data_IF_653167411312
#
_entry.id   IF_653167411312
#
_cell.length_a   1.000
_cell.length_b   1.000
_cell.length_c   1.000
_cell.angle_alpha   90.00
_cell.angle_beta   90.00
_cell.angle_gamma   90.00
#
_symmetry.space_group_name_H-M   'P 1'
#
loop_
_entity.id
_entity.type
_entity.pdbx_description
1 polymer ?
#
# COMPACT_ATOMS: atom_id res chain seq x y z
N UNK A 1 -5.21 10.39 -15.63
CA UNK A 1 -5.30 11.12 -14.30
C UNK A 1 -5.98 12.51 -14.34
N UNK A 2 -6.27 13.00 -15.62
CA UNK A 2 -6.78 14.19 -15.32
C UNK A 2 -8.36 14.17 -15.75
N UNK A 3 -9.03 13.56 -15.36
CA UNK A 3 -10.64 13.46 -15.01
C UNK A 3 -11.25 13.81 -13.86
N UNK A 4 -12.14 14.91 -14.56
CA UNK A 4 -12.81 15.12 -12.78
C UNK A 4 -12.55 14.73 -12.01
N UNK A 5 -13.26 13.41 -11.92
CA UNK A 5 -12.73 12.29 -10.83
C UNK A 5 -11.79 12.10 -10.20
N UNK A 6 -10.65 11.96 -10.70
CA UNK A 6 -9.30 11.71 -10.09
C UNK A 6 -8.58 13.25 -9.53
N UNK A 7 -9.06 14.15 -9.87
CA UNK A 7 -8.83 15.37 -9.64
C UNK A 7 -9.38 15.56 -7.87
N UNK A 8 -11.15 15.37 -8.26
CA UNK A 8 -11.60 15.39 -6.59
C UNK A 8 -11.04 14.59 -5.45
N UNK A 9 -10.59 13.57 -6.20
CA UNK A 9 -9.81 12.54 -5.07
C UNK A 9 -8.49 12.72 -4.64
N UNK A 10 -8.02 12.99 -5.76
CA UNK A 10 -6.15 14.17 -4.78
C UNK A 10 -6.59 15.43 -4.43
N UNK A 11 -7.71 16.12 -4.89
CA UNK A 11 -7.71 17.20 -3.61
C UNK A 11 -8.54 17.12 -2.63
N UNK A 12 -9.51 16.14 -2.37
CA UNK A 12 -9.51 15.26 -0.82
C UNK A 12 -8.44 14.79 -0.38
N UNK A 13 -7.47 14.25 -0.59
CA UNK A 13 -6.26 13.53 0.00
C UNK A 13 -5.17 14.75 0.20
N UNK A 14 -5.48 16.05 -0.58
CA UNK A 14 -4.28 16.96 -0.53
C UNK A 14 -4.83 18.05 0.45
N UNK A 15 -5.98 18.18 0.64
CA UNK A 15 -7.06 18.67 1.79
C UNK A 15 -6.79 17.85 3.07
N UNK A 16 -6.79 16.64 3.25
CA UNK A 16 -6.53 15.53 4.06
C UNK A 16 -5.22 15.39 4.76
N UNK A 17 -4.33 15.88 4.06
CA UNK A 17 -2.71 15.79 4.17
C UNK A 17 -1.92 17.46 4.76
N UNK A 18 -3.32 18.29 4.34
CA UNK A 18 -2.50 19.68 4.86
C UNK A 18 -2.01 20.45 3.41
N UNK A 19 -1.25 19.38 2.32
CA UNK A 19 -0.68 19.64 1.15
C UNK A 19 -1.27 19.29 -0.33
N UNK A 20 -0.86 20.22 -1.10
CA UNK A 20 -1.30 19.41 -2.05
C UNK A 20 -0.03 19.12 -3.43
N UNK A 21 -0.51 18.04 -4.43
CA UNK A 21 0.92 18.03 -5.33
C UNK A 21 1.65 18.80 -5.69
N UNK A 22 3.34 18.14 -5.76
CA UNK A 22 3.94 18.94 -6.73
C UNK A 22 4.52 17.92 -7.65
N UNK A 23 5.74 18.56 -8.17
CA UNK A 23 6.63 17.55 -9.11
C UNK A 23 7.08 16.27 -8.59
N UNK A 24 7.69 16.32 -7.39
CA UNK A 24 7.76 15.08 -6.89
C UNK A 24 6.76 13.97 -6.19
N UNK A 25 5.90 14.95 -5.61
CA UNK A 25 4.84 14.12 -5.21
C UNK A 25 3.15 13.55 -5.85
N UNK A 26 3.33 14.36 -6.85
CA UNK A 26 2.14 13.85 -7.72
C UNK A 26 1.94 12.38 -7.88
N UNK A 27 3.04 12.05 -8.00
CA UNK A 27 2.74 10.23 -8.47
C UNK A 27 2.10 9.68 -7.52
N UNK A 28 2.51 10.00 -5.97
CA UNK A 28 2.02 9.45 -4.65
C UNK A 28 0.82 9.53 -4.42
N UNK A 29 0.14 10.94 -5.14
CA UNK A 29 -1.06 11.47 -4.69
C UNK A 29 -2.12 10.67 -5.65
N UNK A 30 -1.69 10.64 -6.95
CA UNK A 30 -2.12 10.16 -8.13
C UNK A 30 -2.32 8.06 -7.77
N UNK A 31 -1.33 7.66 -7.22
CA UNK A 31 -1.46 6.29 -6.49
C UNK A 31 -2.68 6.13 -5.55
N UNK A 32 -2.88 6.88 -4.38
CA UNK A 32 -3.51 7.11 -3.18
C UNK A 32 -4.64 7.00 -3.78
N UNK A 33 -5.00 7.83 -4.83
CA UNK A 33 -6.20 8.03 -5.21
C UNK A 33 -6.94 6.86 -6.47
N UNK A 34 -5.61 5.53 -7.27
CA UNK A 34 -6.08 4.92 -8.11
C UNK A 34 -6.71 3.82 -7.01
N UNK A 35 -5.66 3.23 -5.76
CA UNK A 35 -5.77 2.24 -5.25
C UNK A 35 -7.13 2.47 -4.44
N UNK A 36 -7.30 3.62 -3.63
CA UNK A 36 -8.47 3.89 -3.34
C UNK A 36 -9.90 3.58 -4.07
N UNK A 37 -9.99 3.97 -5.19
CA UNK A 37 -10.94 3.53 -5.92
C UNK A 37 -11.01 1.85 -6.05
N UNK A 38 -9.77 1.20 -6.42
CA UNK A 38 -9.50 0.02 -6.44
C UNK A 38 -9.82 -1.14 -5.16
N UNK A 39 -9.57 -0.66 -4.19
CA UNK A 39 -9.63 -1.18 -2.75
C UNK A 39 -11.18 -1.18 -2.21
N UNK A 40 -11.87 0.05 -2.73
CA UNK A 40 -13.50 0.36 -2.39
C UNK A 40 -14.30 -0.70 -2.88
N UNK A 41 -13.75 -1.10 -4.15
CA UNK A 41 -14.95 -1.81 -5.25
C UNK A 41 -14.88 -3.12 -4.67
N UNK A 42 -13.35 -3.87 -4.82
CA UNK A 42 -13.03 -4.72 -4.43
C UNK A 42 -13.64 -5.40 -2.87
N UNK A 43 -14.07 -4.09 -1.79
CA UNK A 43 -14.42 -4.42 -0.43
C UNK A 43 -16.25 -4.29 -1.05
N UNK A 44 -16.66 -3.55 -1.73
CA UNK A 44 -18.18 -3.25 -2.18
C UNK A 44 -18.57 -4.81 -2.82
N UNK A 45 -17.63 -5.53 -3.45
CA UNK A 45 -18.19 -6.48 -4.10
C UNK A 45 -17.47 -8.12 -3.44
N UNK A 46 -17.52 -7.78 -1.51
CA UNK A 46 -17.30 -8.94 -0.82
C UNK A 46 -15.92 -9.33 -0.40
N UNK A 47 -15.43 -8.71 -0.84
CA UNK A 47 -13.88 -9.40 -1.33
C UNK A 47 -13.10 -8.54 0.67
N UNK A 48 -12.81 -9.54 1.11
CA UNK A 48 -11.77 -9.01 2.65
C UNK A 48 -10.29 -8.82 2.69
N UNK A 49 -9.37 -8.13 3.13
CA UNK A 49 -8.11 -8.18 3.20
C UNK A 49 -8.05 -9.90 3.62
N UNK A 50 -6.98 -10.55 3.02
CA UNK A 50 -6.44 -11.93 3.67
C UNK A 50 -4.87 -12.26 3.03
N UNK A 51 -4.33 -13.36 3.36
CA UNK A 51 -3.31 -13.91 3.21
C UNK A 51 -3.07 -14.90 2.09
N UNK A 52 -3.99 -14.90 1.10
CA UNK A 52 -4.34 -15.55 -0.06
C UNK A 52 -5.42 -15.11 -1.17
N UNK A 53 -5.48 -15.47 -2.15
CA UNK A 53 -6.04 -15.40 -3.49
C UNK A 53 -6.27 -13.55 -3.43
N UNK A 54 -8.08 -13.42 -4.02
CA UNK A 54 -8.10 -12.35 -3.81
C UNK A 54 -7.97 -11.69 -2.63
N UNK A 55 -8.27 -11.50 -1.72
CA UNK A 55 -8.15 -10.88 -0.82
C UNK A 55 -6.62 -10.65 -0.22
N UNK A 56 -5.51 -11.50 -0.44
CA UNK A 56 -3.89 -10.93 -0.65
C UNK A 56 -4.26 -9.70 -1.53
N UNK A 57 -4.45 -9.72 -3.22
CA UNK A 57 -4.23 -8.52 -3.82
C UNK A 57 -4.93 -7.59 -3.36
N UNK A 58 -5.91 -7.46 -2.84
CA UNK A 58 -6.96 -6.34 -1.86
C UNK A 58 -5.78 -5.76 -1.04
N UNK A 59 -5.21 -6.43 -0.22
CA UNK A 59 -4.58 -6.37 0.82
C UNK A 59 -3.06 -5.35 0.27
N UNK A 60 -2.73 -6.09 -0.52
CA UNK A 60 -1.39 -5.13 -1.69
C UNK A 60 -1.47 -4.19 -1.79
N UNK A 61 -3.04 -4.08 -3.09
CA UNK A 61 -3.13 -2.88 -2.91
C UNK A 61 -3.78 -1.69 -2.08
N UNK A 62 -3.80 -1.95 -0.79
CA UNK A 62 -4.60 -1.22 0.28
C UNK A 62 -3.05 -0.53 0.75
N UNK A 63 -2.20 -1.39 0.88
CA UNK A 63 -0.62 -1.29 2.01
C UNK A 63 -0.27 -0.30 0.76
N UNK A 64 0.00 -0.44 -0.47
CA UNK A 64 0.46 -0.08 -1.04
C UNK A 64 0.44 2.24 -1.22
N UNK A 65 -1.55 2.20 -0.85
CA UNK A 65 -1.65 3.49 -1.01
C UNK A 65 -1.66 3.75 0.20
N UNK A 66 -0.83 3.00 1.34
CA UNK A 66 -0.82 3.24 2.54
C UNK A 66 0.65 4.16 2.86
N UNK A 67 1.39 3.17 2.19
CA UNK A 67 2.87 3.47 2.08
C UNK A 67 3.66 4.76 1.69
N UNK A 68 2.14 5.58 0.47
CA UNK A 68 2.19 6.37 -0.04
C UNK A 68 1.57 7.45 0.73
N UNK A 69 0.81 7.29 1.51
CA UNK A 69 0.24 8.22 2.30
C UNK A 69 1.31 8.40 3.47
N UNK A 70 1.85 7.36 3.66
CA UNK A 70 3.19 7.78 5.12
C UNK A 70 4.28 8.38 4.18
N UNK A 71 4.62 8.19 2.98
CA UNK A 71 5.58 9.13 2.43
C UNK A 71 5.30 10.60 1.94
N UNK A 72 3.98 10.82 2.06
CA UNK A 72 3.13 12.81 2.12
C UNK A 72 3.12 12.88 3.55
N UNK A 73 3.75 11.63 4.57
CA UNK A 73 3.74 12.41 5.71
C UNK A 73 2.58 12.27 6.77
N UNK A 74 1.26 11.02 6.03
CA UNK A 74 0.31 11.38 6.44
C UNK A 74 0.85 10.83 8.72
N UNK A 75 0.45 11.56 9.10
CA UNK A 75 0.14 11.48 11.06
C UNK A 75 -0.80 10.50 11.17
N UNK A 76 -1.96 10.41 10.01
CA UNK A 76 -2.94 9.40 11.20
C UNK A 76 -3.35 8.72 9.99
N UNK A 77 -4.21 7.33 9.95
CA UNK A 77 -4.90 6.42 8.70
C UNK A 77 -5.54 7.50 7.91
N UNK A 78 -5.36 7.81 6.68
CA UNK A 78 -5.69 8.87 5.87
C UNK A 78 -6.74 7.84 4.79
N UNK A 79 -6.72 6.36 4.16
CA UNK A 79 -7.44 5.83 3.24
C UNK A 79 -9.04 6.17 3.44
N UNK A 80 -9.40 5.58 4.83
CA UNK A 80 -10.38 5.67 4.97
C UNK A 80 -11.30 7.02 4.93
N UNK A 81 -10.59 8.15 5.18
CA UNK A 81 -11.07 9.30 5.26
C UNK A 81 -11.38 9.78 3.65
N UNK A 82 -11.04 9.03 2.69
CA UNK A 82 -11.38 9.69 1.45
C UNK A 82 -12.37 8.66 1.15
N UNK A 83 -12.90 7.83 1.51
CA UNK A 83 -13.81 7.32 1.29
C UNK A 83 -15.47 8.08 0.92
N UNK A 84 -15.83 8.74 1.90
CA UNK A 84 -16.65 9.67 1.55
C UNK A 84 -16.75 10.57 0.09
N UNK A 85 -15.24 10.97 -0.14
CA UNK A 85 -15.11 11.77 -1.54
C UNK A 85 -15.22 10.80 -2.36
N UNK A 86 -14.79 9.58 -2.33
CA UNK A 86 -15.07 8.44 -3.55
C UNK A 86 -16.60 8.18 -3.98
N UNK A 87 -17.65 7.93 -2.42
CA UNK A 87 -18.87 7.75 -2.89
C UNK A 87 -19.56 8.80 -3.57
N UNK A 88 -19.15 9.85 -3.66
CA UNK A 88 -19.72 11.47 -3.76
C UNK A 88 -19.29 11.13 -5.42
N UNK A 89 -18.29 10.89 -5.75
CA UNK A 89 -18.07 11.09 -7.22
C UNK A 89 -18.58 9.71 -7.83
N UNK A 90 -18.70 9.21 -7.32
CA UNK A 90 -18.84 7.17 -8.02
C UNK A 90 -20.05 7.14 -7.38
N UNK A 91 -21.10 7.24 -6.35
CA UNK A 91 -22.26 5.96 -5.93
C UNK A 91 -23.06 6.69 -6.73
N UNK A 92 -23.34 7.40 -6.97
CA UNK A 92 -24.92 7.63 -8.57
C UNK A 92 -24.50 6.57 -9.57
N UNK A 93 -23.45 6.16 -10.25
CA UNK A 93 -23.31 5.35 -11.06
C UNK A 93 -22.95 4.03 -10.22
N UNK A 94 -22.28 3.78 -9.26
CA UNK A 94 -22.08 2.72 -8.24
C UNK A 94 -22.85 2.58 -7.81
N UNK A 95 -24.08 2.57 -6.68
CA UNK A 95 -24.55 2.03 -5.79
C UNK A 95 -24.61 1.02 -5.09
N UNK A 96 -23.73 0.21 -5.35
CA UNK A 96 -22.96 -0.74 -4.36
C UNK A 96 -21.63 -0.03 -3.68
N UNK A 97 -21.50 1.07 -4.35
CA UNK A 97 -20.44 2.44 -2.89
C UNK A 97 -21.10 2.50 -2.18
N UNK A 98 -22.06 3.22 -2.10
CA UNK A 98 -22.94 3.66 -0.87
C UNK A 98 -23.79 2.36 -0.24
N UNK A 99 -24.43 1.72 -0.61
CA UNK A 99 -24.74 0.39 0.29
C UNK A 99 -23.05 -0.25 1.04
N UNK A 100 -22.45 0.04 0.27
CA UNK A 100 -20.86 -0.58 1.28
C UNK A 100 -20.17 0.54 2.28
N UNK A 101 -20.69 1.79 1.90
CA UNK A 101 -19.63 2.57 2.30
C UNK A 101 -19.24 2.60 3.84
N UNK A 102 -20.28 1.57 4.41
CA UNK A 102 -19.60 1.86 6.35
C UNK A 102 -18.49 0.33 6.13
N UNK A 103 -18.80 -0.36 5.60
CA UNK A 103 -18.14 -1.64 5.82
C UNK A 103 -16.18 -1.67 4.89
N UNK A 104 -16.64 -0.56 3.97
CA UNK A 104 -15.37 0.18 3.23
C UNK A 104 -14.66 0.98 4.12
N UNK A 105 -15.25 1.76 4.84
CA UNK A 105 -14.60 2.55 5.92
C UNK A 105 -14.28 1.74 7.20
N UNK A 106 -14.59 0.81 7.68
CA UNK A 106 -14.28 -0.16 8.83
C UNK A 106 -13.08 -1.02 8.30
N UNK A 107 -13.38 -1.57 7.30
CA UNK A 107 -12.00 -2.04 6.26
C UNK A 107 -10.85 -1.59 6.25
N UNK A 108 -10.77 -0.64 5.91
CA UNK A 108 -9.88 0.20 5.42
C UNK A 108 -8.82 0.98 6.40
N UNK A 109 -10.08 1.51 7.33
CA UNK A 109 -9.35 2.22 8.72
C UNK A 109 -8.91 1.11 9.55
N UNK A 110 -8.94 -0.52 9.48
CA UNK A 110 -8.83 -1.65 10.77
C UNK A 110 -7.14 -1.76 9.95
N UNK A 111 -7.25 -1.86 8.52
CA UNK A 111 -6.05 -2.77 7.83
C UNK A 111 -4.77 -1.72 8.07
N UNK A 112 -5.28 -0.08 7.40
CA UNK A 112 -4.68 0.74 7.93
C UNK A 112 -3.51 1.08 9.26
N UNK A 113 -4.79 0.95 10.71
CA UNK A 113 -4.07 1.20 11.55
C UNK A 113 -3.44 -0.21 12.18
N UNK A 114 -3.50 -1.40 11.71
CA UNK A 114 -2.46 -2.37 12.03
C UNK A 114 -1.16 -2.62 11.18
N UNK A 115 -1.59 -2.23 9.90
CA UNK A 115 -0.27 -2.17 9.00
C UNK A 115 0.86 -0.70 9.31
N UNK A 116 0.09 0.08 9.47
CA UNK A 116 0.75 1.52 10.33
C UNK A 116 1.96 1.28 11.48
N UNK A 117 1.25 0.46 12.42
CA UNK A 117 2.36 -0.45 13.34
C UNK A 117 3.51 -0.72 13.11
N UNK A 118 3.53 -1.46 11.58
CA UNK A 118 4.70 -2.35 11.21
C UNK A 118 5.58 -1.80 10.10
N UNK A 119 4.78 -0.70 9.21
CA UNK A 119 5.35 0.08 7.88
C UNK A 119 6.34 0.89 8.61
N UNK A 120 6.07 1.53 9.74
CA UNK A 120 7.26 2.54 9.88
C UNK A 120 8.95 1.89 10.56
N UNK A 121 8.29 0.74 10.89
CA UNK A 121 9.86 0.03 11.68
C UNK A 121 10.11 -0.88 10.07
N UNK A 122 9.44 -1.00 9.05
CA UNK A 122 10.25 -1.75 7.80
C UNK A 122 10.15 -0.66 7.35
N UNK A 123 9.64 0.39 7.13
CA UNK A 123 11.02 1.38 6.41
C UNK A 123 12.22 1.65 7.08
N UNK A 124 11.66 1.45 8.35
CA UNK A 124 13.65 1.80 9.20
C UNK A 124 14.54 1.08 8.42
N UNK A 125 14.04 -0.22 8.49
CA UNK A 125 15.02 -1.37 8.39
C UNK A 125 15.46 -1.17 6.59
N UNK A 126 14.11 -1.24 5.82
CA UNK A 126 14.80 -0.80 4.37
C UNK A 126 15.52 0.09 4.04
N UNK A 127 15.88 1.22 5.38
CA UNK A 127 16.55 2.52 4.93
C UNK A 127 17.89 2.18 5.35
N UNK A 128 18.24 1.50 6.39
CA UNK A 128 19.17 1.36 6.98
C UNK A 128 19.73 0.14 6.24
N UNK A 129 19.10 -0.60 5.36
CA UNK A 129 19.91 -2.10 4.99
C UNK A 129 20.39 -2.07 3.32
N UNK A 130 19.70 -0.72 2.53
CA UNK A 130 20.47 -0.11 1.69
C UNK A 130 21.08 1.47 2.15
N UNK A 131 21.29 1.75 2.91
CA UNK A 131 22.07 2.86 3.67
C UNK A 131 23.04 2.96 2.63
N UNK A 132 24.21 2.07 2.32
CA UNK A 132 25.48 1.48 1.48
C UNK A 132 25.62 1.29 -0.21
N UNK A 133 23.79 0.95 0.03
CA UNK A 133 23.71 0.88 -1.90
C UNK A 133 23.58 1.76 -2.76
N UNK A 134 24.11 1.91 -3.80
CA UNK A 134 23.90 2.60 -5.15
C UNK A 134 23.07 2.12 -6.42
N UNK A 135 23.06 3.04 -7.34
CA UNK A 135 22.30 2.08 -8.06
C UNK A 135 22.91 1.26 -8.99
N UNK A 136 21.69 0.36 -9.44
CA UNK A 136 22.68 -1.17 -9.98
C UNK A 136 22.39 -2.08 -9.20
N UNK A 137 22.83 -1.84 -7.84
CA UNK A 137 22.90 -2.89 -6.76
C UNK A 137 21.63 -3.68 -6.26
N UNK A 138 21.83 -4.33 -5.74
CA UNK A 138 20.59 -5.67 -4.95
C UNK A 138 20.50 -5.49 -3.64
N UNK A 139 19.30 -5.44 -2.98
CA UNK A 139 18.64 -5.50 -1.79
C UNK A 139 19.10 -7.44 -1.85
N UNK A 140 20.03 -7.49 -0.59
CA UNK A 140 19.70 -9.06 -0.37
C UNK A 140 17.64 -9.64 0.08
N UNK A 141 17.96 -11.00 -0.25
CA UNK A 141 17.02 -12.21 -1.11
C UNK A 141 16.15 -11.86 0.69
N UNK A 142 17.11 -11.97 2.02
CA UNK A 142 16.59 -12.37 2.76
C UNK A 142 16.15 -11.43 3.72
N UNK A 143 17.15 -10.07 3.82
CA UNK A 143 16.41 -9.01 3.86
C UNK A 143 14.63 -8.59 3.49
N UNK A 144 14.98 -8.59 2.48
CA UNK A 144 13.48 -8.82 1.89
C UNK A 144 11.91 -9.56 1.91
N UNK A 145 13.38 -10.89 2.63
CA UNK A 145 12.06 -11.64 3.22
C UNK A 145 11.66 -11.29 4.36
N UNK A 146 12.61 -10.80 5.06
CA UNK A 146 12.13 -10.35 6.94
C UNK A 146 11.35 -9.10 6.73
N UNK A 147 11.32 -8.06 5.88
CA UNK A 147 10.64 -7.40 5.46
C UNK A 147 9.10 -7.86 5.33
N UNK A 148 9.04 -8.60 4.01
CA UNK A 148 7.61 -9.33 4.05
C UNK A 148 7.53 -10.23 5.55
N UNK A 149 8.01 -11.17 5.85
CA UNK A 149 7.26 -11.70 6.87
C UNK A 149 7.39 -11.29 8.16
N UNK A 150 7.90 -10.71 8.61
CA UNK A 150 7.90 -10.13 9.84
C UNK A 150 7.57 -8.72 10.34
N UNK A 151 8.07 -7.32 9.46
CA UNK A 151 6.81 -6.33 9.11
C UNK A 151 5.32 -6.09 8.05
N UNK A 152 5.24 -7.66 7.28
CA UNK A 152 3.82 -7.20 6.24
C UNK A 152 4.45 -6.83 4.65
N UNK A 153 5.45 -6.04 4.54
CA UNK A 153 5.96 -5.41 3.53
C UNK A 153 6.33 -6.32 2.43
N UNK A 154 5.02 -6.17 1.68
CA UNK A 154 4.40 -6.93 0.27
C UNK A 154 6.11 -6.92 -0.71
N UNK A 155 6.89 -7.78 -1.08
CA UNK A 155 7.57 -7.82 -2.03
C UNK A 155 7.86 -6.38 -2.98
N UNK A 156 6.56 -6.45 -3.37
CA UNK A 156 6.04 -4.95 -4.70
C UNK A 156 6.30 -3.75 -3.99
N UNK A 157 5.95 -3.62 -2.67
CA UNK A 157 6.37 -2.63 -1.96
C UNK A 157 7.74 -2.05 -1.92
N UNK A 158 8.45 -3.42 -1.33
CA UNK A 158 10.45 -2.83 -1.31
C UNK A 158 10.85 -2.65 -2.67
N UNK A 159 10.12 -3.35 -3.67
CA UNK A 159 10.93 -2.99 -5.13
C UNK A 159 9.93 -2.00 -5.37
N UNK A 160 9.45 -1.45 -5.27
CA UNK A 160 9.08 -0.15 -5.36
C UNK A 160 9.28 1.21 -4.70
N UNK A 161 9.88 0.70 -3.56
CA UNK A 161 10.42 1.56 -2.61
C UNK A 161 11.84 2.19 -3.50
N UNK A 162 12.37 1.10 -3.72
CA UNK A 162 14.22 0.76 -4.46
C UNK A 162 14.44 1.49 -5.35
N UNK A 163 12.62 1.53 -6.21
CA UNK A 163 12.93 1.67 -7.41
C UNK A 163 13.48 3.28 -8.11
N UNK A 164 13.06 4.29 -7.29
CA UNK A 164 13.12 5.71 -7.37
C UNK A 164 15.04 5.81 -6.98
N UNK A 165 15.81 4.59 -6.36
CA UNK A 165 17.51 4.20 -6.24
C UNK A 165 18.06 3.75 -7.39
N UNK A 166 17.09 3.16 -8.38
CA UNK A 166 17.81 2.06 -9.24
C UNK A 166 18.27 0.69 -8.43
N UNK A 167 17.84 0.40 -7.06
CA UNK A 167 18.16 -0.42 -6.87
C UNK A 167 16.75 -1.96 -6.79
N UNK A 168 17.43 -2.71 -7.19
CA UNK A 168 16.79 -3.86 -7.49
C UNK A 168 17.00 -4.78 -5.96
N UNK A 169 15.93 -5.76 -6.00
CA UNK A 169 16.13 -7.10 -5.13
C UNK A 169 16.08 -8.27 -5.72
N UNK A 170 17.05 -8.89 -4.87
CA UNK A 170 17.62 -10.24 -4.82
C UNK A 170 16.23 -11.51 -4.85
N UNK A 171 15.63 -11.43 -6.11
CA UNK A 171 14.15 -11.95 -6.11
C UNK A 171 14.53 -14.11 -5.61
N UNK A 172 15.61 -14.07 -6.57
CA UNK A 172 16.53 -15.76 -6.26
C UNK A 172 16.94 -15.73 -4.36
N UNK A 173 17.34 -15.64 -3.42
CA UNK A 173 17.36 -15.39 -2.33
C UNK A 173 15.84 -14.81 -1.62
N UNK A 174 15.23 -14.18 -2.05
CA UNK A 174 13.42 -14.03 -1.44
C UNK A 174 13.12 -15.45 -1.56
N UNK A 175 13.05 -15.97 -2.94
CA UNK A 175 12.31 -17.09 -2.97
C UNK A 175 12.95 -18.06 -2.10
N UNK A 176 14.09 -18.28 -2.10
CA UNK A 176 15.02 -19.23 -1.14
C UNK A 176 14.44 -19.15 0.13
N UNK A 177 14.68 -18.35 0.56
CA UNK A 177 14.38 -17.99 2.22
C UNK A 177 12.61 -18.30 2.38
N UNK A 178 12.01 -17.83 1.46
CA UNK A 178 10.46 -17.92 1.30
C UNK A 178 9.97 -20.00 1.59
N UNK A 179 10.91 -20.83 0.70
CA UNK A 179 11.13 -22.41 0.76
C UNK A 179 11.31 -22.77 1.80
N UNK A 180 12.57 -22.42 2.31
CA UNK A 180 12.79 -22.66 3.24
C UNK A 180 12.32 -22.20 4.94
N UNK A 181 11.48 -21.35 4.88
CA UNK A 181 10.82 -20.94 5.55
C UNK A 181 9.18 -22.00 5.73
N UNK A 182 8.97 -22.27 4.45
CA UNK A 182 7.66 -23.28 4.05
C UNK A 182 7.81 -24.62 4.24
N UNK A 183 9.54 -25.02 4.47
CA UNK A 183 9.74 -26.04 4.40
C UNK A 183 9.55 -26.51 6.10
N UNK A 184 10.10 -25.40 6.91
CA UNK A 184 10.37 -25.29 8.39
C UNK A 184 9.26 -25.65 8.76
N UNK A 185 8.17 -24.93 8.64
CA UNK A 185 6.71 -24.83 9.34
C UNK A 185 5.80 -26.45 8.54
N UNK A 186 6.38 -27.11 8.01
CA UNK A 186 6.11 -28.24 7.52
C UNK A 186 6.89 -29.62 8.30
N UNK A 187 7.89 -28.89 9.32
CA UNK A 187 8.31 -30.19 9.74
C UNK A 187 8.02 -29.76 11.63
N UNK A 188 7.07 -28.84 11.53
CA UNK A 188 6.58 -28.30 13.26
C UNK A 188 5.50 -28.91 13.57
#
# INVERSE_FOLDING_TARGET
FETDLFRHLIDAASSALGRGPDTDTVASFRVIADHLRSSCFLVADGVLPSNEGRGYVLRRIMRRAMRHAQLLGARDPLMWRLVPALVREMGQAYPELVRGEQMITETLKLEETRFRKTLVRGLGLLSEATETLGAGDMLDGETAFKLYDTYGFPLDLTQDALRQRNISVDLAGFTNAMEQQRAEARKS
#
